data_IF_221221951600
#
_entry.id   IF_221221951600
#
_cell.length_a   1.000
_cell.length_b   1.000
_cell.length_c   1.000
_cell.angle_alpha   90.00
_cell.angle_beta   90.00
_cell.angle_gamma   90.00
#
_symmetry.space_group_name_H-M   'P 1'
#
loop_
_entity.id
_entity.type
_entity.pdbx_description
1 polymer ?
#
# COMPACT_ATOMS: atom_id res chain seq x y z
N UNK A 1 -31.53 29.89 -32.38
CA UNK A 1 -30.55 28.19 -32.05
C UNK A 1 -29.36 27.81 -31.91
N UNK A 2 -28.13 28.87 -32.24
CA UNK A 2 -26.85 29.14 -32.20
C UNK A 2 -26.74 29.18 -30.16
N UNK A 3 -27.31 29.80 -29.87
CA UNK A 3 -27.19 30.56 -28.08
C UNK A 3 -27.08 29.35 -27.27
N UNK A 4 -28.72 28.91 -27.63
CA UNK A 4 -29.20 27.35 -26.96
C UNK A 4 -28.11 26.58 -27.03
N UNK A 5 -27.69 25.73 -27.92
CA UNK A 5 -26.59 24.79 -27.93
C UNK A 5 -25.55 25.45 -27.11
N UNK A 6 -24.92 26.94 -27.50
CA UNK A 6 -23.94 27.41 -26.14
C UNK A 6 -24.36 26.75 -25.05
N UNK A 7 -25.44 27.42 -24.44
CA UNK A 7 -26.18 27.48 -22.90
C UNK A 7 -26.28 25.87 -22.36
N UNK A 8 -26.26 24.77 -23.76
CA UNK A 8 -26.43 23.53 -23.30
C UNK A 8 -25.23 22.79 -22.95
N UNK A 9 -24.31 23.44 -23.67
CA UNK A 9 -22.62 23.05 -23.68
C UNK A 9 -21.89 23.35 -21.94
N UNK A 10 -22.35 24.52 -21.69
CA UNK A 10 -22.26 25.14 -20.54
C UNK A 10 -22.30 24.22 -19.38
N UNK A 11 -23.66 23.69 -19.03
CA UNK A 11 -24.39 23.33 -18.27
C UNK A 11 -23.89 21.93 -17.93
N UNK A 12 -23.43 21.11 -19.20
CA UNK A 12 -23.06 19.70 -19.34
C UNK A 12 -21.70 20.10 -18.06
N UNK A 13 -20.91 20.65 -18.62
CA UNK A 13 -19.60 21.05 -17.60
C UNK A 13 -19.74 21.32 -16.66
N UNK A 14 -20.80 22.06 -16.01
CA UNK A 14 -20.93 22.21 -14.43
C UNK A 14 -21.78 21.25 -13.59
N UNK A 15 -22.15 20.63 -14.65
CA UNK A 15 -22.74 19.25 -13.49
C UNK A 15 -21.26 17.98 -13.32
N UNK A 16 -20.16 18.36 -14.48
CA UNK A 16 -19.53 17.18 -14.21
C UNK A 16 -18.62 17.16 -12.81
N UNK A 17 -18.39 18.20 -12.44
CA UNK A 17 -17.70 18.59 -11.26
C UNK A 17 -18.51 18.47 -9.74
N UNK A 18 -19.89 17.86 -10.07
CA UNK A 18 -20.52 17.14 -8.68
C UNK A 18 -20.36 15.87 -8.22
N UNK A 19 -19.81 14.88 -9.11
CA UNK A 19 -19.75 13.88 -8.45
C UNK A 19 -18.77 13.86 -7.65
N UNK A 20 -19.23 13.54 -6.29
CA UNK A 20 -18.41 13.65 -5.26
C UNK A 20 -17.47 11.83 -5.48
N UNK A 21 -16.67 11.92 -5.37
CA UNK A 21 -15.52 10.84 -5.40
C UNK A 21 -15.90 9.58 -4.72
N UNK A 22 -16.58 8.68 -4.63
CA UNK A 22 -16.81 7.72 -3.88
C UNK A 22 -15.41 6.87 -3.16
N UNK A 23 -15.69 7.61 -1.87
CA UNK A 23 -14.60 6.71 -0.54
C UNK A 23 -14.64 5.33 -0.74
N UNK A 24 -13.48 4.68 -1.25
CA UNK A 24 -13.38 3.10 -1.12
C UNK A 24 -13.41 3.29 0.37
N UNK A 25 -14.25 2.56 1.36
CA UNK A 25 -13.99 1.93 2.36
C UNK A 25 -12.79 0.84 2.57
N UNK A 26 -11.77 1.06 2.98
CA UNK A 26 -10.42 0.48 2.86
C UNK A 26 -10.87 -1.29 3.53
N UNK A 27 -10.43 -2.24 3.06
CA UNK A 27 -10.67 -3.76 3.91
C UNK A 27 -10.33 -3.62 5.60
N UNK A 28 -10.95 -4.34 6.07
CA UNK A 28 -10.92 -4.05 7.36
C UNK A 28 -9.32 -4.62 8.02
N UNK A 29 -8.54 -5.19 7.17
CA UNK A 29 -7.46 -5.44 7.81
C UNK A 29 -6.14 -4.30 8.03
N UNK A 30 -6.50 -2.99 7.06
CA UNK A 30 -6.27 -2.48 6.86
C UNK A 30 -6.38 -0.68 7.52
N UNK A 31 -7.79 -1.11 8.43
CA UNK A 31 -8.42 -0.06 8.82
C UNK A 31 -8.34 0.14 9.94
N UNK A 32 -7.81 -1.11 11.22
CA UNK A 32 -7.12 -0.50 12.16
C UNK A 32 -5.57 -0.02 12.10
N UNK A 33 -5.00 -0.14 11.53
CA UNK A 33 -3.60 0.58 11.37
C UNK A 33 -3.64 1.83 11.17
N UNK A 34 -4.31 2.71 10.93
CA UNK A 34 -4.51 4.28 10.29
C UNK A 34 -3.88 5.06 11.31
N UNK A 35 -3.48 4.98 12.60
CA UNK A 35 -2.72 5.64 13.54
C UNK A 35 -1.66 5.86 13.76
N UNK A 36 -0.74 6.47 12.47
CA UNK A 36 0.53 6.43 12.15
C UNK A 36 1.12 7.61 13.42
N UNK A 37 1.51 7.48 14.93
CA UNK A 37 1.72 8.01 15.29
C UNK A 37 2.95 8.85 15.00
N UNK A 38 2.61 10.50 14.90
CA UNK A 38 3.48 11.05 14.49
C UNK A 38 4.85 11.30 15.78
N UNK A 39 5.21 10.87 16.07
CA UNK A 39 6.26 11.26 17.18
C UNK A 39 6.97 11.88 16.90
N UNK A 40 7.46 12.87 16.59
CA UNK A 40 8.12 13.99 16.26
C UNK A 40 9.62 13.33 17.58
N UNK A 41 10.29 13.12 16.67
CA UNK A 41 11.53 12.48 17.84
C UNK A 41 12.23 14.32 17.83
N UNK A 42 11.68 14.28 19.11
CA UNK A 42 12.77 15.52 19.78
C UNK A 42 13.41 15.03 20.86
N UNK A 43 14.22 14.49 21.02
CA UNK A 43 14.93 13.50 22.33
C UNK A 43 16.57 13.81 22.29
N UNK A 44 17.37 14.64 22.80
CA UNK A 44 18.76 14.75 23.21
C UNK A 44 19.23 13.01 23.15
N UNK A 45 20.38 12.72 21.60
CA UNK A 45 21.06 11.43 21.80
C UNK A 45 22.31 11.29 22.59
N UNK A 46 21.45 11.41 23.78
CA UNK A 46 22.97 10.94 24.92
C UNK A 46 22.33 9.92 25.77
N UNK A 47 21.35 9.15 25.93
CA UNK A 47 21.34 7.85 26.66
C UNK A 47 20.97 6.33 25.37
N UNK A 48 21.98 5.72 26.44
CA UNK A 48 22.00 4.53 25.61
C UNK A 48 20.90 3.43 25.47
N UNK A 49 20.13 3.48 23.95
CA UNK A 49 18.93 2.55 24.53
C UNK A 49 19.93 1.30 24.62
N UNK A 50 19.50 0.62 25.74
CA UNK A 50 18.98 -0.95 25.95
C UNK A 50 17.96 -1.57 25.51
N UNK A 51 17.57 -1.51 24.28
CA UNK A 51 16.48 -2.40 23.75
C UNK A 51 17.13 -4.06 24.53
N UNK A 52 15.69 -4.11 25.48
CA UNK A 52 15.23 -5.17 25.96
C UNK A 52 14.99 -6.25 24.30
N UNK A 53 15.44 -7.52 24.46
CA UNK A 53 15.17 -8.41 23.45
C UNK A 53 13.46 -8.91 24.03
N UNK A 54 12.91 -7.94 23.76
CA UNK A 54 11.23 -8.43 23.40
C UNK A 54 11.64 -9.07 21.68
N UNK A 55 10.57 -9.97 21.84
CA UNK A 55 10.94 -10.19 20.14
C UNK A 55 11.10 -9.69 19.22
N UNK A 56 11.93 -9.72 18.54
CA UNK A 56 12.12 -9.14 17.02
C UNK A 56 11.05 -9.14 16.17
N UNK A 57 9.93 -8.51 16.30
CA UNK A 57 8.92 -7.26 15.64
C UNK A 57 9.68 -6.68 14.02
N UNK A 58 9.85 -7.64 12.88
CA UNK A 58 10.48 -6.39 11.81
C UNK A 58 9.07 -6.22 10.87
N UNK A 59 8.35 -5.29 11.50
CA UNK A 59 7.03 -4.84 10.76
C UNK A 59 7.74 -4.03 9.55
N UNK A 60 6.96 -4.15 8.38
CA UNK A 60 7.38 -2.71 7.13
C UNK A 60 5.92 -2.44 7.11
N UNK A 61 5.56 -1.12 6.99
CA UNK A 61 4.51 -0.81 6.97
C UNK A 61 4.57 0.53 5.86
N UNK A 62 4.23 0.66 4.94
CA UNK A 62 4.75 1.48 3.51
C UNK A 62 3.22 1.82 3.12
N UNK A 63 2.90 3.18 2.81
CA UNK A 63 1.64 4.30 2.36
C UNK A 63 2.81 5.15 1.28
N UNK A 64 2.27 4.85 0.23
CA UNK A 64 2.67 5.92 -0.97
C UNK A 64 1.48 6.05 -1.67
N UNK A 65 1.67 7.71 -2.28
CA UNK A 65 0.35 8.09 -2.90
C UNK A 65 0.83 8.99 -3.71
N UNK A 66 0.55 8.52 -4.97
CA UNK A 66 0.93 9.13 -6.43
C UNK A 66 1.28 8.19 -7.46
N UNK A 67 1.94 8.39 -8.61
CA UNK A 67 1.86 7.37 -9.58
C UNK A 67 3.18 7.06 -9.59
N UNK A 68 3.38 6.20 -10.51
CA UNK A 68 4.51 5.32 -10.79
C UNK A 68 5.72 5.45 -9.19
N UNK A 69 4.97 5.10 -8.31
CA UNK A 69 5.96 4.86 -7.12
C UNK A 69 6.59 3.07 -6.82
N UNK A 70 8.00 3.39 -6.72
CA UNK A 70 8.14 1.99 -6.71
C UNK A 70 8.68 1.75 -5.60
N UNK A 71 8.57 0.51 -4.85
CA UNK A 71 9.01 -0.36 -3.68
C UNK A 71 9.10 -1.33 -3.84
N UNK A 72 10.75 -2.12 -3.46
CA UNK A 72 11.56 -2.93 -3.65
C UNK A 72 11.67 -3.69 -2.39
N UNK A 73 11.04 -4.94 -1.78
CA UNK A 73 11.74 -5.07 -0.29
C UNK A 73 12.12 -6.53 -0.58
N UNK A 74 13.29 -6.61 -0.18
CA UNK A 74 14.14 -7.92 0.76
C UNK A 74 14.28 -8.01 1.67
N UNK A 75 13.27 -9.27 2.15
CA UNK A 75 13.36 -9.83 3.41
C UNK A 75 14.12 -10.64 3.37
N UNK A 76 15.07 -10.89 4.68
CA UNK A 76 15.73 -12.13 4.88
C UNK A 76 15.92 -12.74 6.41
N UNK A 77 14.97 -11.86 7.21
CA UNK A 77 15.07 -11.98 8.63
C UNK A 77 13.94 -10.67 9.49
N UNK A 78 13.14 -11.06 8.58
CA UNK A 78 11.60 -10.37 9.06
C UNK A 78 10.54 -11.44 9.58
N UNK A 79 9.62 -11.24 10.86
CA UNK A 79 9.25 -11.21 11.28
C UNK A 79 7.91 -10.52 11.60
N UNK A 80 6.47 -11.16 11.59
CA UNK A 80 5.53 -10.13 11.91
C UNK A 80 4.56 -9.59 10.71
N UNK A 81 3.70 -8.79 10.79
CA UNK A 81 2.67 -7.81 9.92
C UNK A 81 3.69 -7.01 9.28
N UNK A 82 3.78 -7.37 7.73
CA UNK A 82 4.01 -6.66 6.62
C UNK A 82 2.78 -5.99 6.13
N UNK A 83 2.69 -4.29 5.92
CA UNK A 83 1.55 -4.02 5.08
C UNK A 83 2.01 -2.80 3.99
N UNK A 84 1.49 -2.94 2.57
CA UNK A 84 1.70 -2.07 1.59
C UNK A 84 0.56 -1.24 1.29
N UNK A 85 0.46 0.31 1.36
CA UNK A 85 -0.38 0.95 0.38
C UNK A 85 0.24 1.61 -0.66
N UNK A 86 -0.55 1.46 -1.82
CA UNK A 86 0.13 2.29 -2.88
C UNK A 86 -1.49 3.08 -3.36
N UNK A 87 -1.66 3.89 -4.07
CA UNK A 87 -2.46 4.68 -4.38
C UNK A 87 -2.21 5.68 -5.86
N UNK A 88 -2.36 5.26 -6.95
CA UNK A 88 -2.29 6.14 -7.79
C UNK A 88 -2.11 5.17 -9.14
N UNK A 89 -1.71 5.67 -10.40
CA UNK A 89 -1.37 4.56 -12.10
C UNK A 89 0.33 4.11 -11.82
N UNK A 90 0.20 3.50 -12.24
CA UNK A 90 1.76 3.07 -12.44
C UNK A 90 2.53 2.75 -11.26
N UNK A 91 1.92 2.52 -10.59
CA UNK A 91 2.72 1.66 -8.90
C UNK A 91 3.49 0.44 -9.12
N UNK A 92 4.72 0.01 -9.12
CA UNK A 92 5.69 -1.10 -9.06
C UNK A 92 6.11 -1.51 -7.29
N UNK A 93 5.35 -2.75 -6.85
CA UNK A 93 5.89 -2.93 -5.58
C UNK A 93 6.49 -4.70 -5.84
N UNK A 94 7.85 -4.70 -5.14
CA UNK A 94 8.30 -5.85 -5.60
C UNK A 94 8.41 -6.14 -3.88
N UNK A 95 8.08 -7.65 -3.68
CA UNK A 95 8.79 -8.24 -2.16
C UNK A 95 9.23 -9.52 -2.70
N UNK A 96 10.34 -9.72 -2.03
CA UNK A 96 11.16 -10.90 -2.05
C UNK A 96 10.98 -11.27 -0.67
N UNK A 97 10.66 -12.51 -0.41
CA UNK A 97 11.07 -13.12 0.82
C UNK A 97 11.72 -14.28 0.78
N UNK A 98 13.09 -13.98 1.88
CA UNK A 98 14.08 -15.00 1.91
C UNK A 98 14.27 -15.71 3.65
N UNK A 99 13.08 -15.32 4.10
CA UNK A 99 13.37 -15.45 5.42
C UNK A 99 12.68 -16.94 5.55
N UNK A 100 13.41 -17.51 6.81
CA UNK A 100 12.90 -18.87 7.35
C UNK A 100 11.94 -19.30 8.13
N UNK A 101 11.16 -17.60 8.59
CA UNK A 101 9.91 -17.68 9.20
C UNK A 101 8.78 -16.88 8.66
N UNK A 102 7.64 -17.72 8.73
CA UNK A 102 6.56 -16.46 8.31
C UNK A 102 6.40 -15.59 8.84
N UNK A 103 5.22 -14.93 7.56
CA UNK A 103 5.22 -13.43 7.73
C UNK A 103 3.87 -13.26 7.56
N UNK A 104 3.03 -12.34 7.66
CA UNK A 104 2.22 -11.86 7.28
C UNK A 104 1.85 -10.70 6.62
N UNK A 105 1.41 -11.05 5.36
CA UNK A 105 1.77 -9.97 4.03
C UNK A 105 0.59 -9.52 3.60
N UNK A 106 0.12 -8.19 3.79
CA UNK A 106 -1.02 -7.33 3.57
C UNK A 106 -0.54 -6.44 1.92
N UNK A 107 -1.05 -6.33 0.79
CA UNK A 107 -0.73 -5.67 0.09
C UNK A 107 -2.77 -4.69 -0.54
N UNK A 108 -2.15 -3.63 -0.77
CA UNK A 108 -3.59 -3.11 -1.09
C UNK A 108 -2.47 -1.86 -2.53
N UNK A 109 -3.08 -2.21 -3.99
CA UNK A 109 -2.68 -1.25 -4.81
C UNK A 109 -4.15 -1.20 -4.97
N UNK A 110 -4.09 0.63 -5.76
CA UNK A 110 -5.56 1.36 -6.22
C UNK A 110 -4.81 2.16 -7.59
N UNK A 111 -6.09 1.94 -8.50
CA UNK A 111 -4.96 2.67 -9.86
C UNK A 111 -4.95 1.84 -10.83
N UNK A 112 -4.46 2.45 -11.96
CA UNK A 112 -4.21 1.66 -13.61
C UNK A 112 -2.89 1.32 -13.46
N UNK A 113 -2.81 0.00 -14.58
CA UNK A 113 -1.18 -0.21 -14.54
C UNK A 113 -0.34 -0.27 -13.30
N UNK A 114 -0.83 -0.92 -12.31
CA UNK A 114 -0.17 -1.31 -10.92
C UNK A 114 0.40 -2.55 -10.96
N UNK A 115 1.72 -2.83 -10.88
CA UNK A 115 2.13 -3.94 -10.89
C UNK A 115 2.86 -4.08 -9.50
N UNK A 116 2.05 -6.19 -8.93
CA UNK A 116 2.82 -6.94 -8.19
C UNK A 116 3.87 -7.69 -8.53
N UNK A 117 4.83 -7.84 -7.88
CA UNK A 117 5.67 -9.06 -7.75
C UNK A 117 5.89 -9.44 -6.25
N UNK A 118 5.79 -10.70 -6.30
CA UNK A 118 5.89 -11.51 -4.75
C UNK A 118 6.69 -13.07 -4.68
N UNK A 119 7.50 -12.89 -4.70
CA UNK A 119 8.29 -14.10 -4.78
C UNK A 119 9.05 -14.48 -3.41
N UNK A 120 8.51 -15.98 -2.73
CA UNK A 120 9.01 -16.91 -1.82
C UNK A 120 9.08 -18.17 -1.68
N UNK A 121 8.66 -18.74 -0.92
CA UNK A 121 8.65 -20.19 -0.62
C UNK A 121 7.47 -20.56 -0.08
N UNK A 122 6.63 -21.61 0.08
CA UNK A 122 5.68 -21.75 0.24
C UNK A 122 5.25 -21.83 1.68
N UNK A 123 5.88 -21.93 2.83
CA UNK A 123 5.60 -21.93 4.22
C UNK A 123 5.87 -20.60 4.79
N UNK A 124 6.31 -19.58 3.60
CA UNK A 124 6.78 -18.25 4.12
C UNK A 124 5.96 -17.14 4.56
N UNK A 125 4.43 -17.52 4.01
CA UNK A 125 3.25 -16.57 4.63
C UNK A 125 2.21 -17.77 5.25
N UNK A 126 2.14 -16.90 6.61
CA UNK A 126 1.42 -17.41 7.26
C UNK A 126 0.11 -16.57 6.72
N UNK A 127 -0.23 -15.68 6.61
CA UNK A 127 -1.57 -14.51 6.03
C UNK A 127 -0.50 -13.85 4.51
N UNK A 128 -1.49 -14.25 3.88
CA UNK A 128 -1.14 -13.54 2.99
C UNK A 128 -2.28 -12.99 1.85
N UNK A 129 -2.35 -11.51 1.83
CA UNK A 129 -3.86 -10.45 2.19
C UNK A 129 -3.70 -9.67 0.71
N UNK A 130 -4.26 -9.63 -0.39
CA UNK A 130 -3.68 -8.92 -2.11
C UNK A 130 -5.00 -8.35 -2.31
N UNK A 131 -5.07 -6.83 -2.39
CA UNK A 131 -6.55 -6.32 -2.73
C UNK A 131 -5.63 -5.24 -4.03
N UNK A 132 -6.28 -5.36 -5.31
CA UNK A 132 -6.00 -4.99 -6.66
C UNK A 132 -7.59 -4.16 -7.12
N UNK A 133 -7.15 -2.53 -7.19
CA UNK A 133 -8.17 -1.91 -7.76
C UNK A 133 -7.70 -1.01 -8.68
N UNK A 134 -8.54 -0.90 -10.39
CA UNK A 134 -7.58 -0.44 -11.18
C UNK A 134 -6.99 -1.25 -12.20
N UNK A 135 -6.88 -1.22 -13.18
CA UNK A 135 -6.28 -2.68 -13.94
C UNK A 135 -4.78 -3.28 -13.61
N UNK A 136 -5.03 -4.14 -13.03
CA UNK A 136 -3.26 -3.98 -12.56
C UNK A 136 -2.35 -5.01 -13.23
N UNK A 137 -1.48 -5.71 -13.06
CA UNK A 137 -1.20 -6.87 -13.23
C UNK A 137 -0.48 -7.41 -11.91
N UNK A 138 -0.37 -8.39 -11.55
CA UNK A 138 0.09 -9.70 -10.52
C UNK A 138 0.82 -10.90 -11.11
N UNK A 139 2.14 -10.96 -10.06
CA UNK A 139 2.65 -12.33 -10.56
C UNK A 139 3.13 -12.64 -9.13
N UNK A 140 2.52 -14.13 -8.58
CA UNK A 140 3.29 -14.47 -7.59
C UNK A 140 4.10 -15.79 -7.37
N UNK A 141 5.01 -16.04 -7.26
CA UNK A 141 6.08 -17.06 -7.46
C UNK A 141 6.48 -17.61 -6.52
N UNK A 142 6.22 -18.85 -6.43
CA UNK A 142 6.26 -19.67 -5.24
C UNK A 142 7.37 -20.85 -5.62
N UNK A 143 8.06 -21.10 -4.51
CA UNK A 143 9.45 -22.43 -4.50
C UNK A 143 9.04 -23.06 -3.55
#
# INVERSE_FOLDING_TARGET
MKSIKKISIIFLFLFSLLVSAQDEKLPNYFSEQLQLNTQQLQGDISNSFQVNKEKTLSTISLKQIGDENIANINSKYTNGEHTLFQIGDGNNYQFLNNSSQPINLGVLQAGNDNLLKIVGTNSMFQNLQIYQFGGAKMSIINY
#
